data_IF_396803285698
#
_entry.id   IF_396803285698
#
_cell.length_a   1.000
_cell.length_b   1.000
_cell.length_c   1.000
_cell.angle_alpha   90.00
_cell.angle_beta   90.00
_cell.angle_gamma   90.00
#
_symmetry.space_group_name_H-M   'P 1'
#
loop_
_entity.id
_entity.type
_entity.pdbx_description
1 polymer ?
#
# COMPACT_ATOMS: atom_id res chain seq x y z
N UNK A 1 -7.66 -2.97 5.45
CA UNK A 1 -7.75 -3.89 4.33
C UNK A 1 -8.38 -5.39 3.76
N UNK A 2 -6.84 -6.14 3.93
CA UNK A 2 -6.42 -7.88 3.76
C UNK A 2 -7.34 -8.41 4.95
N UNK A 3 -7.50 -7.87 6.34
CA UNK A 3 -8.07 -8.56 7.13
C UNK A 3 -9.67 -8.58 6.98
N UNK A 4 -10.21 -7.53 6.22
CA UNK A 4 -11.39 -7.35 6.11
C UNK A 4 -12.09 -8.16 5.06
N UNK A 5 -10.99 -8.51 3.86
CA UNK A 5 -11.36 -9.14 2.82
C UNK A 5 -11.17 -10.52 3.55
N UNK A 6 -10.32 -11.14 3.99
CA UNK A 6 -9.87 -12.61 4.42
C UNK A 6 -11.17 -12.87 5.51
N UNK A 7 -11.53 -12.28 6.25
CA UNK A 7 -12.49 -12.16 7.11
C UNK A 7 -14.00 -12.38 6.43
N UNK A 8 -13.92 -11.22 5.34
CA UNK A 8 -15.21 -11.63 4.81
C UNK A 8 -15.74 -12.95 3.85
N UNK A 9 -14.69 -13.20 3.19
CA UNK A 9 -14.40 -14.73 2.45
C UNK A 9 -14.63 -15.88 3.38
N UNK A 10 -13.44 -16.14 4.71
CA UNK A 10 -13.96 -17.33 5.55
C UNK A 10 -15.41 -17.19 5.88
N UNK A 11 -16.00 -16.16 6.34
CA UNK A 11 -17.70 -16.46 6.82
C UNK A 11 -18.44 -16.31 5.58
N UNK A 12 -18.04 -16.15 4.09
CA UNK A 12 -18.67 -16.71 3.13
C UNK A 12 -18.83 -18.10 2.96
N UNK A 13 -17.49 -18.85 2.99
CA UNK A 13 -17.12 -20.34 2.82
C UNK A 13 -17.61 -20.92 3.63
N UNK A 14 -17.67 -20.72 4.97
CA UNK A 14 -18.30 -21.23 6.27
C UNK A 14 -19.90 -21.47 6.15
N UNK A 15 -20.47 -20.21 5.75
CA UNK A 15 -21.79 -20.09 5.95
C UNK A 15 -22.18 -20.95 4.80
N UNK A 16 -21.98 -20.84 3.61
CA UNK A 16 -22.19 -21.90 2.67
C UNK A 16 -22.28 -22.90 3.12
N UNK A 17 -21.01 -23.67 3.13
CA UNK A 17 -20.65 -25.56 3.57
C UNK A 17 -21.12 -25.62 4.71
N UNK A 18 -21.50 -25.00 6.00
CA UNK A 18 -22.02 -25.43 7.02
C UNK A 18 -23.59 -25.36 6.95
N UNK A 19 -24.17 -24.63 5.80
CA UNK A 19 -25.57 -23.95 5.47
C UNK A 19 -26.20 -22.84 7.11
N UNK A 20 -24.92 -21.98 7.07
CA UNK A 20 -25.56 -21.26 8.29
C UNK A 20 -25.76 -19.75 7.29
N UNK A 21 -27.05 -19.84 7.01
CA UNK A 21 -27.51 -18.60 6.02
C UNK A 21 -27.19 -16.84 6.81
N UNK A 22 -27.33 -16.70 8.06
CA UNK A 22 -26.98 -15.43 8.80
C UNK A 22 -25.63 -15.63 8.52
N UNK A 23 -24.59 -16.39 8.38
CA UNK A 23 -23.25 -15.69 8.19
C UNK A 23 -23.21 -15.38 6.71
N UNK A 24 -23.71 -16.01 5.60
CA UNK A 24 -23.50 -15.63 4.73
C UNK A 24 -23.95 -14.38 4.24
N UNK A 25 -24.90 -13.68 4.83
CA UNK A 25 -26.03 -12.83 5.22
C UNK A 25 -24.65 -11.80 5.97
N UNK A 26 -24.16 -11.94 6.70
CA UNK A 26 -23.25 -10.96 7.35
C UNK A 26 -22.10 -10.64 6.72
N UNK A 27 -21.39 -11.96 5.69
CA UNK A 27 -20.57 -12.24 4.49
C UNK A 27 -20.81 -10.89 3.38
N UNK A 28 -22.08 -10.93 3.15
CA UNK A 28 -22.77 -10.01 2.12
C UNK A 28 -22.23 -8.29 2.35
N UNK A 29 -23.60 -8.81 3.67
CA UNK A 29 -23.29 -7.03 4.51
C UNK A 29 -21.98 -6.47 4.40
N UNK A 30 -20.99 -7.26 4.82
CA UNK A 30 -19.51 -6.59 5.47
C UNK A 30 -19.20 -6.60 4.12
N UNK A 31 -18.63 -7.06 3.05
CA UNK A 31 -18.24 -6.96 1.25
C UNK A 31 -18.86 -5.84 1.07
N UNK A 32 -20.28 -5.48 1.02
CA UNK A 32 -21.01 -4.31 0.21
C UNK A 32 -20.62 -3.23 1.22
N UNK A 33 -20.31 -3.00 2.92
CA UNK A 33 -20.09 -2.09 3.21
C UNK A 33 -18.26 -1.67 3.10
N UNK A 34 -17.80 -2.61 3.55
CA UNK A 34 -15.97 -2.38 2.68
C UNK A 34 -15.92 -1.91 1.63
N UNK A 35 -16.92 -2.25 0.31
CA UNK A 35 -16.42 -1.50 -1.00
C UNK A 35 -17.17 0.05 -0.93
N UNK A 36 -18.20 0.23 -0.24
CA UNK A 36 -18.49 1.15 -0.27
C UNK A 36 -17.87 2.79 0.92
N UNK A 37 -16.86 1.70 1.60
CA UNK A 37 -15.83 2.64 2.66
C UNK A 37 -14.49 3.00 1.67
N UNK A 38 -14.30 1.65 0.68
CA UNK A 38 -13.17 2.31 0.10
C UNK A 38 -13.13 2.72 -1.33
N UNK A 39 -14.76 2.83 -1.73
CA UNK A 39 -15.51 4.14 -2.67
C UNK A 39 -15.33 5.75 -2.68
N UNK A 40 -15.74 5.27 -1.17
CA UNK A 40 -15.95 6.99 -0.05
C UNK A 40 -14.33 7.39 -0.15
N UNK A 41 -13.14 6.34 0.64
CA UNK A 41 -12.03 6.88 0.81
C UNK A 41 -11.15 6.70 -0.30
N UNK A 42 -11.63 6.96 -1.49
CA UNK A 42 -10.47 6.50 -3.10
C UNK A 42 -9.87 5.57 -2.98
N UNK A 43 -9.74 4.74 -2.24
CA UNK A 43 -9.02 4.04 -2.21
C UNK A 43 -8.58 2.69 -1.02
N UNK A 44 -8.22 1.58 -0.71
CA UNK A 44 -7.90 0.97 0.59
C UNK A 44 -6.70 1.94 1.41
N UNK A 45 -7.30 1.47 2.30
CA UNK A 45 -6.60 2.10 3.75
C UNK A 45 -4.99 1.92 3.84
N UNK A 46 -4.65 0.76 3.40
CA UNK A 46 -3.24 0.63 3.08
C UNK A 46 -2.62 0.96 2.34
N UNK A 47 -2.95 2.25 1.23
CA UNK A 47 -2.45 2.73 0.50
C UNK A 47 -1.23 2.74 -0.39
N UNK A 48 -1.25 2.17 -1.51
CA UNK A 48 0.01 1.16 -2.16
C UNK A 48 0.62 0.69 -2.09
N UNK A 49 0.00 -0.51 -1.11
CA UNK A 49 1.07 -1.32 -0.54
C UNK A 49 1.55 -2.74 -1.54
N UNK A 50 2.80 -2.54 -1.03
CA UNK A 50 3.21 -3.67 -1.89
C UNK A 50 3.25 -4.82 -1.72
N UNK A 51 2.90 -5.31 -0.18
CA UNK A 51 2.69 -6.35 0.45
C UNK A 51 0.61 -6.36 0.76
N UNK A 52 -0.03 -5.67 1.44
CA UNK A 52 -1.21 -5.93 1.70
C UNK A 52 -1.94 -5.98 0.32
N UNK A 53 -1.53 -5.35 -0.86
CA UNK A 53 -2.44 -5.07 -2.24
C UNK A 53 -2.22 -6.64 -2.85
N UNK A 54 -1.20 -7.20 -2.66
CA UNK A 54 -1.02 -8.97 -2.81
C UNK A 54 -1.64 -9.53 -2.22
N UNK A 55 -1.40 -9.70 -0.94
CA UNK A 55 -2.85 -10.33 -0.26
C UNK A 55 -3.72 -10.28 -0.27
N UNK A 56 -4.42 -8.75 -0.63
CA UNK A 56 -5.76 -8.56 -0.76
C UNK A 56 -6.43 -8.95 -2.84
N UNK A 57 -5.43 -8.77 -3.32
CA UNK A 57 -5.43 -9.94 -4.54
C UNK A 57 -5.95 -11.26 -4.48
N UNK A 58 -4.92 -11.87 -3.77
CA UNK A 58 -5.17 -13.40 -3.57
C UNK A 58 -6.42 -13.68 -3.04
N UNK A 59 -7.00 -12.96 -2.14
CA UNK A 59 -8.28 -13.55 -1.22
C UNK A 59 -9.34 -12.77 -1.89
N UNK A 60 -9.26 -11.85 -2.84
CA UNK A 60 -10.92 -11.38 -3.91
C UNK A 60 -10.33 -12.53 -5.06
N UNK A 61 -9.24 -13.26 -5.27
CA UNK A 61 -9.47 -14.24 -6.75
C UNK A 61 -9.88 -15.63 -6.19
N UNK A 62 -10.20 -15.65 -4.63
CA UNK A 62 -10.68 -16.92 -4.24
C UNK A 62 -11.88 -16.56 -4.07
N UNK A 63 -12.20 -15.19 -4.05
CA UNK A 63 -13.75 -15.05 -3.68
C UNK A 63 -14.32 -14.95 -5.27
N UNK A 64 -13.81 -14.89 -6.08
CA UNK A 64 -14.02 -14.64 -7.44
C UNK A 64 -14.12 -16.12 -8.37
N UNK A 65 -13.39 -17.48 -7.52
CA UNK A 65 -13.98 -18.84 -8.05
C UNK A 65 -15.06 -19.60 -6.81
N UNK A 66 -14.95 -19.03 -6.22
CA UNK A 66 -16.11 -19.01 -4.33
C UNK A 66 -17.37 -18.90 -4.63
N UNK A 67 -17.33 -17.34 -4.40
CA UNK A 67 -19.10 -16.71 -4.76
C UNK A 67 -19.80 -16.92 -6.30
N UNK A 68 -20.45 -17.16 -5.89
CA UNK A 68 -21.89 -17.47 -6.84
C UNK A 68 -22.54 -16.32 -6.80
N UNK A 69 -22.94 -15.25 -6.38
CA UNK A 69 -23.74 -14.40 -6.28
C UNK A 69 -23.43 -13.50 -7.25
N UNK A 70 -24.00 -12.97 -8.14
CA UNK A 70 -24.06 -12.20 -9.07
C UNK A 70 -23.56 -10.52 -8.54
N UNK A 71 -24.15 -9.98 -7.52
CA UNK A 71 -23.85 -9.12 -7.45
C UNK A 71 -22.57 -8.29 -6.28
N UNK A 72 -22.14 -9.68 -5.40
CA UNK A 72 -21.13 -9.74 -5.10
C UNK A 72 -19.66 -9.76 -6.30
N UNK A 73 -20.36 -10.93 -6.89
CA UNK A 73 -19.26 -11.33 -7.54
C UNK A 73 -18.73 -9.74 -8.61
N UNK A 74 -19.99 -8.75 -9.10
CA UNK A 74 -19.48 -7.46 -9.37
C UNK A 74 -18.61 -6.56 -8.53
N UNK A 75 -18.93 -6.70 -7.24
CA UNK A 75 -17.90 -5.56 -5.87
C UNK A 75 -16.65 -6.61 -5.69
N UNK A 76 -16.29 -7.79 -5.94
CA UNK A 76 -15.47 -8.76 -5.92
C UNK A 76 -14.71 -8.29 -6.93
N UNK A 77 -15.06 -8.24 -8.32
CA UNK A 77 -14.24 -7.47 -9.52
C UNK A 77 -14.00 -6.21 -9.53
N UNK A 78 -14.66 -4.92 -9.09
CA UNK A 78 -14.25 -4.20 -9.13
C UNK A 78 -13.41 -3.67 -8.16
N UNK A 79 -13.39 -4.69 -6.61
CA UNK A 79 -11.79 -3.92 -5.75
C UNK A 79 -10.48 -4.92 -6.04
N UNK A 80 -11.25 -5.98 -7.19
CA UNK A 80 -9.59 -6.68 -7.73
C UNK A 80 -9.30 -5.67 -9.20
N UNK A 81 -9.75 -4.98 -9.87
CA UNK A 81 -9.35 -4.46 -10.48
C UNK A 81 -8.63 -3.16 -10.13
N UNK A 82 -9.36 -2.22 -9.00
CA UNK A 82 -8.88 -1.33 -8.18
C UNK A 82 -7.39 -1.61 -7.64
N UNK A 83 -7.19 -3.07 -7.36
CA UNK A 83 -5.77 -3.30 -7.18
C UNK A 83 -4.52 -3.43 -8.48
N UNK A 84 -4.97 -3.42 -9.54
CA UNK A 84 -4.51 -3.71 -10.51
C UNK A 84 -4.03 -2.22 -10.79
N UNK A 85 -5.34 -1.51 -11.06
CA UNK A 85 -4.67 -0.20 -11.40
C UNK A 85 -3.85 0.21 -10.28
N UNK A 86 -4.09 0.28 -9.20
CA UNK A 86 -2.96 0.45 -8.30
C UNK A 86 -1.69 0.33 -8.67
N UNK A 87 -1.00 -0.70 -8.82
CA UNK A 87 0.08 -1.28 -9.40
C UNK A 87 0.21 -1.15 -10.25
N UNK A 88 -0.61 -0.64 -11.42
CA UNK A 88 -0.22 -0.29 -12.77
C UNK A 88 0.35 0.88 -13.07
N UNK A 89 -0.15 2.04 -11.90
CA UNK A 89 -0.32 3.26 -11.99
C UNK A 89 1.73 3.55 -11.39
N UNK A 90 1.62 3.15 -10.03
CA UNK A 90 3.10 2.73 -9.54
C UNK A 90 3.94 2.14 -10.19
N UNK A 91 3.83 1.54 -11.20
CA UNK A 91 4.91 0.30 -11.71
C UNK A 91 5.92 1.44 -12.67
N UNK A 92 7.22 1.54 -12.30
CA UNK A 92 8.28 2.65 -13.20
C UNK A 92 9.05 0.97 -13.73
N UNK A 93 8.36 0.76 -15.38
CA UNK A 93 9.20 -0.19 -15.94
C UNK A 93 10.73 -0.09 -16.29
N UNK A 94 11.18 0.86 -16.76
CA UNK A 94 12.65 0.82 -16.58
C UNK A 94 13.65 0.60 -15.33
N UNK A 95 13.55 0.70 -13.71
CA UNK A 95 13.76 0.53 -13.18
C UNK A 95 12.98 -1.10 -12.66
N UNK A 96 11.88 -1.58 -13.28
CA UNK A 96 11.54 -2.71 -12.46
C UNK A 96 10.31 -2.80 -11.26
N UNK A 97 10.13 -1.36 -10.77
CA UNK A 97 10.39 -1.41 -9.53
C UNK A 97 8.74 -1.02 -9.51
N UNK A 98 7.93 -1.47 -8.30
CA UNK A 98 6.05 -0.74 -7.37
C UNK A 98 6.46 0.33 -6.88
N UNK A 99 6.85 2.11 -7.26
CA UNK A 99 7.27 2.88 -6.65
C UNK A 99 5.97 3.54 -6.09
N UNK A 100 6.47 4.45 -4.90
CA UNK A 100 5.73 4.82 -3.38
C UNK A 100 5.05 5.71 -4.38
N UNK A 101 4.35 6.55 -3.29
CA UNK A 101 4.66 6.58 -1.98
C UNK A 101 3.94 5.08 -1.86
N UNK A 102 4.18 5.26 -0.52
CA UNK A 102 3.94 3.50 0.25
C UNK A 102 3.17 3.98 1.76
N UNK A 103 2.23 3.59 2.11
CA UNK A 103 1.95 3.79 3.83
C UNK A 103 1.80 2.69 4.11
N UNK A 104 1.98 1.25 3.71
CA UNK A 104 2.16 -0.18 4.37
C UNK A 104 3.43 -0.79 3.51
N UNK A 105 4.59 -1.02 3.75
CA UNK A 105 5.84 -1.25 3.39
C UNK A 105 6.50 -2.14 3.97
N UNK A 106 6.92 -2.96 3.65
CA UNK A 106 8.05 -3.85 4.87
C UNK A 106 9.56 -3.65 3.89
N UNK A 107 9.56 -3.40 2.42
CA UNK A 107 10.65 -3.64 1.96
C UNK A 107 10.92 -1.82 1.34
N UNK A 108 12.03 -1.74 0.72
CA UNK A 108 11.67 -0.12 -0.15
C UNK A 108 12.28 -0.37 -1.78
N UNK A 109 12.23 -1.98 -2.35
CA UNK A 109 12.58 -2.76 -3.51
C UNK A 109 11.35 -3.50 -3.49
N UNK A 110 10.95 -3.85 -5.00
CA UNK A 110 9.74 -4.84 -5.39
C UNK A 110 10.51 -6.28 -4.89
N UNK A 111 9.95 -6.89 -4.56
CA UNK A 111 10.09 -8.38 -4.16
C UNK A 111 10.07 -9.39 -4.87
N UNK A 112 11.05 -10.34 -4.86
CA UNK A 112 10.79 -11.65 -5.60
C UNK A 112 9.11 -12.19 -5.67
N UNK A 113 8.54 -11.93 -4.97
CA UNK A 113 7.34 -12.40 -5.30
C UNK A 113 5.90 -11.32 -6.14
N UNK A 114 6.22 -9.95 -6.00
CA UNK A 114 5.46 -9.72 -6.97
C UNK A 114 6.23 -9.83 -8.69
N UNK A 115 7.36 -9.82 -8.79
CA UNK A 115 7.59 -9.94 -9.91
C UNK A 115 6.91 -11.59 -10.59
N UNK A 116 7.09 -12.62 -9.70
CA UNK A 116 6.38 -13.49 -9.99
C UNK A 116 4.94 -13.43 -10.39
N UNK A 117 4.28 -13.04 -9.70
CA UNK A 117 3.04 -12.25 -10.36
C UNK A 117 3.33 -11.76 -11.41
N UNK A 118 3.78 -10.68 -11.48
CA UNK A 118 3.71 -10.42 -13.04
C UNK A 118 3.92 -11.19 -14.27
N UNK A 119 4.96 -11.85 -14.03
CA UNK A 119 5.53 -13.04 -14.73
C UNK A 119 4.20 -14.00 -15.19
N UNK A 120 3.33 -14.20 -14.00
CA UNK A 120 2.26 -15.38 -14.04
C UNK A 120 1.11 -14.87 -14.80
N UNK A 121 0.76 -13.16 -14.37
CA UNK A 121 -0.65 -12.87 -14.95
C UNK A 121 -0.23 -12.33 -16.17
N UNK A 122 0.82 -12.13 -16.65
CA UNK A 122 0.90 -11.69 -17.96
C UNK A 122 1.32 -12.86 -19.04
N UNK A 123 1.06 -14.22 -18.72
CA UNK A 123 1.55 -15.34 -19.32
C UNK A 123 3.37 -14.95 -20.13
N UNK A 124 3.76 -14.87 -19.36
CA UNK A 124 5.43 -14.19 -19.54
C UNK A 124 6.08 -13.37 -20.00
N UNK A 125 4.67 -12.25 -20.49
CA UNK A 125 5.26 -11.31 -21.50
C UNK A 125 5.55 -9.88 -20.52
N UNK A 126 5.88 -10.02 -19.49
CA UNK A 126 6.79 -9.11 -18.44
C UNK A 126 7.43 -10.43 -17.83
N UNK A 127 9.04 -9.89 -18.53
CA UNK A 127 9.53 -10.81 -18.06
C UNK A 127 10.86 -10.18 -17.13
N UNK A 128 10.45 -9.98 -16.10
CA UNK A 128 11.74 -8.93 -14.92
C UNK A 128 12.67 -10.46 -14.78
N UNK A 129 13.81 -9.89 -13.97
CA UNK A 129 15.19 -10.89 -13.56
C UNK A 129 14.07 -11.77 -12.20
N UNK A 130 14.72 -12.80 -12.28
CA UNK A 130 14.52 -13.70 -11.12
C UNK A 130 13.94 -14.97 -12.05
N UNK A 131 14.42 -16.15 -11.28
CA UNK A 131 14.01 -17.49 -11.61
C UNK A 131 12.30 -17.98 -11.45
N UNK A 132 11.13 -17.76 -12.00
CA UNK A 132 9.72 -17.82 -11.66
C UNK A 132 9.48 -18.68 -11.94
N UNK A 133 9.50 -19.84 -11.62
CA UNK A 133 9.21 -21.48 -11.85
C UNK A 133 7.35 -20.82 -11.86
N UNK A 134 7.13 -21.89 -12.78
CA UNK A 134 5.01 -21.94 -12.74
C UNK A 134 4.87 -22.91 -12.25
N UNK A 135 4.51 -22.33 -10.98
CA UNK A 135 3.64 -22.95 -9.28
C UNK A 135 2.50 -23.63 -10.34
N UNK A 136 2.29 -25.28 -9.86
CA UNK A 136 1.35 -25.37 -10.28
C UNK A 136 -0.32 -25.20 -9.64
N UNK A 137 -0.54 -23.89 -10.54
CA UNK A 137 -2.29 -23.89 -9.61
C UNK A 137 -3.24 -24.81 -9.84
N UNK A 138 -3.26 -24.99 -8.16
CA UNK A 138 -4.62 -25.04 -7.89
C UNK A 138 -5.68 -24.66 -7.53
N UNK A 139 -5.07 -22.96 -7.85
CA UNK A 139 -6.21 -22.13 -8.16
C UNK A 139 -5.85 -21.74 -9.77
N UNK A 140 -7.15 -20.60 -10.20
CA UNK A 140 -6.68 -19.78 -11.39
C UNK A 140 -5.32 -18.96 -10.90
N UNK A 141 -4.83 -18.74 -12.35
CA UNK A 141 -3.38 -17.72 -11.71
C UNK A 141 -4.36 -16.44 -11.83
N UNK A 142 -3.31 -15.45 -11.48
CA UNK A 142 -4.10 -13.70 -12.15
C UNK A 142 -4.26 -13.72 -13.01
N UNK A 143 -4.48 -12.80 -13.57
CA UNK A 143 -4.66 -12.25 -14.89
C UNK A 143 -4.55 -10.70 -15.12
N UNK A 144 -3.65 -10.33 -15.45
CA UNK A 144 -3.59 -8.68 -16.07
C UNK A 144 -4.39 -7.81 -16.79
N UNK A 145 -5.46 -7.24 -16.27
CA UNK A 145 -6.95 -6.50 -17.02
C UNK A 145 -6.04 -6.12 -18.68
N UNK A 146 -6.41 -6.31 -19.62
CA UNK A 146 -5.90 -6.01 -21.27
C UNK A 146 -5.72 -4.39 -21.55
N UNK A 147 -6.43 -3.72 -20.56
CA UNK A 147 -6.61 -2.27 -20.77
C UNK A 147 -5.71 -1.96 -19.50
N UNK A 148 -5.27 -2.41 -18.84
CA UNK A 148 -4.17 -2.21 -17.98
C UNK A 148 -2.73 -2.56 -18.40
N UNK A 149 -2.69 -3.73 -19.34
CA UNK A 149 -1.24 -4.41 -19.25
C UNK A 149 0.09 -3.62 -20.46
N UNK A 150 -0.71 -2.43 -20.96
CA UNK A 150 0.70 -1.29 -21.25
C UNK A 150 0.95 -0.80 -20.47
N UNK A 151 0.66 -0.59 -19.44
CA UNK A 151 1.71 0.16 -18.44
C UNK A 151 2.76 -0.15 -17.79
N UNK A 152 2.56 -1.71 -18.39
CA UNK A 152 3.67 -3.05 -17.62
C UNK A 152 4.67 -2.52 -19.03
N UNK A 153 4.37 -3.19 -20.09
CA UNK A 153 5.10 -3.33 -21.51
C UNK A 153 5.33 -2.14 -22.40
N UNK A 154 4.70 -0.63 -22.29
CA UNK A 154 5.45 0.03 -23.13
C UNK A 154 5.39 1.03 -22.49
N UNK A 155 6.59 2.06 -22.48
CA UNK A 155 7.14 2.98 -21.34
C UNK A 155 5.95 4.15 -22.29
N UNK A 156 5.47 4.74 -21.22
CA UNK A 156 4.32 5.99 -21.03
C UNK A 156 4.93 7.33 -20.24
N UNK A 157 6.17 7.07 -20.64
CA UNK A 157 6.78 8.18 -19.78
C UNK A 157 7.70 9.67 -20.99
N UNK A 158 7.64 10.47 -20.27
CA UNK A 158 7.22 11.00 -18.59
C UNK A 158 6.00 11.07 -18.15
N UNK A 159 5.26 10.93 -16.81
CA UNK A 159 4.24 10.75 -16.43
C UNK A 159 3.84 11.06 -15.08
N UNK A 160 2.99 11.89 -14.93
CA UNK A 160 2.45 12.10 -13.08
C UNK A 160 1.43 11.93 -13.00
N UNK A 161 1.38 10.48 -12.11
CA UNK A 161 0.19 10.03 -11.19
C UNK A 161 -0.23 11.10 -9.91
N UNK A 162 -0.75 11.36 -10.06
CA UNK A 162 -1.97 12.30 -8.58
C UNK A 162 -3.21 11.11 -7.93
N UNK A 163 -2.89 10.60 -6.88
CA UNK A 163 -3.83 9.77 -6.44
C UNK A 163 -4.17 10.78 -4.93
N UNK A 164 -5.50 11.28 -4.52
CA UNK A 164 -6.47 11.46 -3.16
C UNK A 164 -6.65 10.28 -2.87
N UNK A 165 -6.40 10.02 -1.42
CA UNK A 165 -7.06 9.06 -0.72
C UNK A 165 -6.82 9.44 0.92
N UNK A 166 -7.68 8.79 1.56
CA UNK A 166 -7.86 8.80 2.90
C UNK A 166 -7.54 7.93 4.19
N UNK A 167 -6.34 8.13 5.04
CA UNK A 167 -6.32 7.67 6.24
C UNK A 167 -7.28 8.00 7.37
N UNK A 168 -7.25 6.51 7.31
CA UNK A 168 -8.38 6.77 8.89
C UNK A 168 -7.76 7.40 9.92
N UNK A 169 -7.30 8.44 10.71
CA UNK A 169 -6.09 8.71 11.52
C UNK A 169 -7.62 8.67 12.94
N UNK A 170 -8.10 8.14 13.72
CA UNK A 170 -8.77 7.85 14.82
C UNK A 170 -7.23 8.17 15.99
N UNK A 171 -8.52 9.54 16.51
CA UNK A 171 -8.28 10.67 17.36
C UNK A 171 -8.23 9.49 18.50
N UNK A 172 -8.20 8.10 18.89
CA UNK A 172 -8.87 7.13 20.12
C UNK A 172 -7.53 7.23 20.54
N UNK A 173 -7.28 7.58 22.09
CA UNK A 173 -6.55 6.63 22.92
C UNK A 173 -6.94 5.76 23.28
N UNK A 174 -5.97 4.55 22.13
CA UNK A 174 -6.56 3.03 22.58
C UNK A 174 -5.60 2.75 24.38
N UNK A 175 -6.67 3.03 25.27
CA UNK A 175 -6.32 2.03 26.11
C UNK A 175 -6.71 0.81 26.33
N UNK A 176 -6.43 0.17 27.32
CA UNK A 176 -6.44 -1.47 26.36
C UNK A 176 -7.43 -2.55 27.13
N UNK A 177 -8.71 -2.06 26.60
CA UNK A 177 -10.09 -2.53 26.63
C UNK A 177 -10.48 -2.54 25.18
N UNK A 178 -10.04 -3.27 24.62
CA UNK A 178 -10.15 -3.14 23.14
C UNK A 178 -11.40 -3.76 22.25
N UNK A 179 -12.23 -4.25 23.70
CA UNK A 179 -13.57 -4.66 23.13
C UNK A 179 -14.76 -3.93 23.66
N UNK A 180 -14.46 -2.89 24.61
CA UNK A 180 -15.75 -1.83 24.85
C UNK A 180 -15.83 -0.78 24.66
N UNK A 181 -14.81 -0.32 23.84
CA UNK A 181 -14.62 0.93 23.08
C UNK A 181 -15.17 1.16 21.74
N UNK A 182 -15.40 -0.15 20.87
CA UNK A 182 -15.81 -0.06 19.47
C UNK A 182 -17.43 0.19 19.40
N UNK A 183 -17.95 0.68 20.15
CA UNK A 183 -19.28 1.39 20.25
C UNK A 183 -19.47 2.84 19.78
N UNK A 184 -18.27 3.40 20.64
CA UNK A 184 -18.07 4.92 20.80
C UNK A 184 -16.73 5.46 19.36
N UNK A 185 -16.12 4.31 18.92
CA UNK A 185 -15.44 4.27 17.44
C UNK A 185 -15.98 4.91 16.07
N UNK A 186 -16.98 4.96 16.31
CA UNK A 186 -18.05 5.04 15.09
C UNK A 186 -18.24 7.10 14.54
N UNK A 187 -18.23 8.04 15.62
CA UNK A 187 -18.31 8.72 15.56
C UNK A 187 -17.39 9.62 15.68
N UNK A 188 -16.15 9.61 15.80
CA UNK A 188 -14.95 10.43 16.42
C UNK A 188 -14.04 9.93 14.63
N UNK A 189 -14.01 9.45 14.18
CA UNK A 189 -12.58 9.11 12.96
C UNK A 189 -12.73 10.30 12.67
N UNK A 190 -11.63 11.13 12.77
CA UNK A 190 -11.13 12.18 11.68
C UNK A 190 -10.95 11.44 10.57
N UNK A 191 -11.08 12.07 9.29
CA UNK A 191 -10.06 11.57 7.74
C UNK A 191 -9.97 12.82 7.57
N UNK A 192 -8.25 12.22 7.03
CA UNK A 192 -7.88 13.16 6.31
C UNK A 192 -6.98 12.87 4.98
N UNK A 193 -7.53 14.36 4.06
CA UNK A 193 -7.14 13.86 2.41
C UNK A 193 -5.60 13.90 2.32
N UNK A 194 -5.22 13.16 2.03
CA UNK A 194 -3.50 12.55 1.62
C UNK A 194 -3.25 12.73 -0.05
N UNK A 195 -2.65 13.47 -0.81
CA UNK A 195 -2.35 13.71 -2.16
C UNK A 195 -0.88 12.81 -2.03
N UNK A 196 -1.10 11.95 -2.46
CA UNK A 196 0.40 11.04 -3.00
C UNK A 196 0.23 11.32 -5.11
N UNK A 197 1.99 11.26 -4.66
CA UNK A 197 2.35 12.06 -5.72
C UNK A 197 3.69 11.10 -6.60
N UNK A 198 3.36 10.62 -7.78
CA UNK A 198 4.74 9.77 -8.48
C UNK A 198 5.03 10.57 -9.97
N UNK A 199 5.89 10.94 -9.99
CA UNK A 199 6.74 11.69 -11.03
C UNK A 199 7.77 10.29 -11.58
N UNK A 200 7.29 9.56 -13.15
CA UNK A 200 8.04 9.06 -13.34
C UNK A 200 8.62 9.48 -14.73
N UNK A 201 10.16 9.43 -15.23
CA UNK A 201 10.66 9.90 -16.01
C UNK A 201 11.37 8.15 -16.52
N UNK A 202 12.13 8.13 -17.86
CA UNK A 202 12.39 7.06 -18.38
C UNK A 202 13.69 7.06 -16.79
N UNK A 203 14.59 7.50 -16.59
CA UNK A 203 15.37 7.51 -15.42
C UNK A 203 15.30 7.14 -13.84
N UNK A 204 14.29 7.54 -13.69
CA UNK A 204 14.13 7.60 -12.16
C UNK A 204 12.56 8.04 -11.73
N UNK A 205 11.50 7.32 -11.00
CA UNK A 205 10.38 7.68 -10.47
C UNK A 205 10.98 8.30 -8.80
N UNK A 206 10.17 9.49 -8.67
CA UNK A 206 10.37 10.26 -7.48
C UNK A 206 8.79 10.40 -7.07
N UNK A 207 8.51 10.06 -5.71
CA UNK A 207 7.38 10.16 -5.07
C UNK A 207 7.19 10.68 -3.72
N UNK A 208 6.09 11.28 -3.61
CA UNK A 208 5.81 11.67 -1.82
C UNK A 208 4.50 11.87 -1.68
N UNK A 209 4.21 12.28 -0.47
CA UNK A 209 3.13 12.67 0.15
C UNK A 209 2.74 14.43 0.45
N UNK A 210 1.87 14.92 0.00
CA UNK A 210 1.57 15.82 0.90
C UNK A 210 1.76 16.21 1.88
N UNK A 211 1.21 14.92 3.27
CA UNK A 211 1.12 15.32 4.72
C UNK A 211 0.94 13.87 5.60
N UNK A 212 1.34 13.61 6.02
CA UNK A 212 1.21 12.09 6.63
C UNK A 212 2.50 11.90 8.06
N UNK A 213 1.91 10.75 8.70
CA UNK A 213 3.66 10.29 9.62
C UNK A 213 4.51 9.89 8.89
N UNK A 214 5.76 9.95 9.78
CA UNK A 214 6.44 8.79 9.69
C UNK A 214 6.44 7.96 10.19
N UNK A 215 6.64 6.34 9.76
CA UNK A 215 7.44 5.25 10.21
C UNK A 215 7.73 4.15 9.42
N UNK A 216 8.34 3.31 10.20
CA UNK A 216 9.41 2.06 9.32
C UNK A 216 8.28 1.51 8.14
N UNK A 217 6.84 1.14 8.30
CA UNK A 217 6.62 0.71 7.39
C UNK A 217 5.73 1.63 6.12
N UNK A 218 6.02 3.15 6.51
CA UNK A 218 5.88 3.86 5.62
C UNK A 218 7.04 5.18 4.82
N UNK A 219 6.47 5.30 3.24
CA UNK A 219 7.54 5.51 2.44
C UNK A 219 7.07 6.75 2.00
N UNK A 220 7.03 7.82 2.65
CA UNK A 220 6.40 9.04 2.56
C UNK A 220 7.05 9.58 1.12
N UNK A 221 8.30 9.93 1.59
CA UNK A 221 8.68 9.93 0.25
C UNK A 221 10.08 9.20 -0.49
N UNK A 222 10.39 8.55 -1.39
CA UNK A 222 10.96 7.66 -2.09
C UNK A 222 11.13 7.75 -3.38
N UNK A 223 12.65 7.70 -3.83
CA UNK A 223 12.47 7.40 -5.41
C UNK A 223 13.24 6.04 -5.82
N UNK A 224 12.95 5.62 -6.90
CA UNK A 224 13.34 4.43 -7.27
C UNK A 224 14.48 4.69 -8.93
N UNK A 225 15.62 4.55 -9.38
CA UNK A 225 16.31 4.28 -10.44
C UNK A 225 16.87 3.13 -10.54
N UNK A 226 18.11 2.90 -11.70
CA UNK A 226 18.65 2.04 -11.74
C UNK A 226 18.10 1.13 -13.10
N UNK A 227 18.11 -0.04 -13.36
CA UNK A 227 17.85 -1.39 -14.02
C UNK A 227 16.72 -2.60 -13.55
N UNK A 228 16.03 -2.87 -13.37
CA UNK A 228 15.07 -4.41 -12.75
C UNK A 228 16.38 -5.02 -12.41
N UNK A 229 17.78 -5.97 -13.10
CA UNK A 229 18.60 -6.32 -12.61
C UNK A 229 19.32 -5.26 -11.59
N UNK A 230 19.45 -4.07 -11.44
CA UNK A 230 20.41 -3.84 -10.93
C UNK A 230 19.47 -2.41 -10.02
N UNK A 231 18.41 -2.24 -9.44
CA UNK A 231 17.86 -1.43 -9.20
C UNK A 231 18.20 -0.59 -7.91
N UNK A 232 18.10 0.58 -7.55
CA UNK A 232 17.96 1.36 -6.46
C UNK A 232 17.36 2.01 -6.07
N UNK A 233 17.05 2.80 -4.63
CA UNK A 233 16.37 3.68 -4.13
C UNK A 233 16.67 4.68 -3.46
N UNK A 234 16.10 5.72 -2.93
CA UNK A 234 16.49 7.19 -1.49
C UNK A 234 14.92 6.84 -1.32
N UNK A 235 15.31 6.76 0.38
CA UNK A 235 14.26 7.37 0.82
C UNK A 235 14.93 8.01 2.19
N UNK A 236 13.64 8.72 2.76
CA UNK A 236 13.39 9.33 4.27
C UNK A 236 13.08 8.72 5.53
N UNK A 237 14.22 8.73 6.69
CA UNK A 237 13.71 8.06 7.63
C UNK A 237 13.89 8.94 9.10
N UNK A 238 13.37 8.62 9.89
CA UNK A 238 13.45 9.90 11.20
C UNK A 238 13.21 8.88 12.22
N UNK A 239 14.56 8.99 13.27
CA UNK A 239 15.20 7.89 13.88
C UNK A 239 15.34 8.88 15.16
N UNK A 240 14.76 8.14 16.11
CA UNK A 240 14.74 8.16 17.40
C UNK A 240 15.58 7.26 18.51
N UNK A 241 16.84 7.09 18.83
CA UNK A 241 18.06 6.76 19.32
C UNK A 241 18.18 5.35 18.72
N UNK A 242 18.17 5.57 17.17
CA UNK A 242 18.68 4.42 16.77
C UNK A 242 17.58 3.83 15.60
N UNK A 243 16.21 4.12 16.25
CA UNK A 243 14.68 3.43 15.55
C UNK A 243 13.85 4.27 14.95
N UNK A 244 13.00 3.82 13.81
CA UNK A 244 12.41 4.81 13.59
C UNK A 244 10.84 5.25 14.15
N UNK A 245 11.32 6.27 14.02
CA UNK A 245 10.46 7.74 15.12
C UNK A 245 9.25 7.54 14.29
N UNK A 246 7.98 7.08 14.94
CA UNK A 246 6.53 7.61 14.80
C UNK A 246 5.62 8.73 14.92
N UNK A 247 6.19 10.11 15.65
CA UNK A 247 5.68 10.61 16.40
C UNK A 247 6.35 11.71 15.61
N UNK A 248 6.82 11.90 14.18
CA UNK A 248 6.85 12.59 12.95
C UNK A 248 5.68 13.11 12.16
N UNK A 249 5.52 14.42 11.62
CA UNK A 249 4.99 14.45 10.59
C UNK A 249 6.00 14.61 9.66
N UNK A 250 5.49 14.55 8.44
CA UNK A 250 6.15 14.97 7.14
C UNK A 250 4.93 16.34 6.58
N UNK A 251 5.85 17.24 6.10
CA UNK A 251 4.37 17.94 4.94
C UNK A 251 5.28 18.42 3.55
N UNK A 252 5.25 17.94 2.84
CA UNK A 252 5.90 18.23 1.42
C UNK A 252 4.95 18.43 0.25
N UNK A 253 5.50 19.20 -0.32
CA UNK A 253 4.93 19.44 -2.01
C UNK A 253 5.59 19.30 -2.63
N UNK A 254 5.43 18.52 -3.82
CA UNK A 254 6.31 17.49 -5.17
C UNK A 254 5.84 18.67 -6.51
N UNK A 255 6.74 19.32 -7.35
CA UNK A 255 7.02 19.74 -8.95
C UNK A 255 7.80 18.78 -9.36
N UNK A 256 7.08 17.66 -10.33
CA UNK A 256 7.62 16.88 -10.77
C UNK A 256 8.92 16.20 -10.46
N UNK A 257 10.13 16.71 -10.80
CA UNK A 257 11.81 16.02 -10.17
C UNK A 257 12.22 16.66 -8.54
N UNK A 258 11.49 17.48 -8.24
CA UNK A 258 11.83 18.29 -6.86
C UNK A 258 10.83 18.04 -5.93
N UNK A 259 11.40 17.90 -4.72
CA UNK A 259 10.04 17.95 -3.36
C UNK A 259 10.69 18.76 -2.39
N UNK A 260 10.27 19.39 -1.85
CA UNK A 260 10.20 20.10 -0.78
C UNK A 260 9.42 19.87 0.90
N UNK A 261 10.16 19.33 1.84
CA UNK A 261 9.78 18.88 2.51
C UNK A 261 9.89 19.74 4.04
N UNK A 262 9.26 19.30 4.86
CA UNK A 262 9.06 19.64 6.24
C UNK A 262 8.76 18.62 7.42
N UNK A 263 9.55 18.48 7.94
CA UNK A 263 8.99 17.72 9.26
C UNK A 263 9.24 17.90 10.67
N UNK A 264 8.40 17.80 10.98
CA UNK A 264 7.90 18.20 12.83
C UNK A 264 7.51 17.49 13.68
N UNK A 265 7.66 17.19 14.89
CA UNK A 265 7.00 16.44 15.83
C UNK A 265 5.59 16.61 15.98
N UNK A 266 5.29 15.33 16.15
CA UNK A 266 3.44 15.42 16.12
C UNK A 266 2.81 15.16 17.84
N UNK A 267 2.27 16.02 17.63
CA UNK A 267 1.79 16.53 19.07
C UNK A 267 0.36 16.10 19.39
N UNK A 268 0.18 15.01 18.62
CA UNK A 268 -0.56 13.65 18.73
C UNK A 268 -0.78 12.66 18.90
N UNK A 269 0.95 12.56 19.37
CA UNK A 269 1.23 11.61 19.39
C UNK A 269 2.17 10.48 18.48
N UNK A 270 1.43 11.31 16.58
CA UNK A 270 2.14 10.59 15.65
C UNK A 270 1.35 9.19 14.96
N UNK A 271 1.60 8.32 14.51
CA UNK A 271 0.83 6.83 13.79
C UNK A 271 0.64 6.63 14.81
N UNK A 272 -0.91 5.88 14.52
CA UNK A 272 -1.71 5.23 15.72
C UNK A 272 -1.35 3.69 15.99
N UNK A 273 -1.04 3.04 14.81
CA UNK A 273 -0.43 1.82 14.56
C UNK A 273 -0.70 0.97 15.92
N UNK A 274 -0.97 -0.25 16.13
CA UNK A 274 -0.79 -1.08 17.66
C UNK A 274 0.20 -1.11 18.24
N UNK A 275 1.21 -1.71 17.10
CA UNK A 275 2.73 -1.45 17.65
C UNK A 275 3.69 -0.61 17.48
N UNK A 276 2.96 0.42 17.94
CA UNK A 276 3.82 1.65 18.25
C UNK A 276 3.29 2.37 19.65
N UNK A 277 4.21 2.53 20.08
CA UNK A 277 4.30 3.69 21.55
C UNK A 277 4.44 5.09 21.27
N UNK A 278 3.13 5.31 21.50
CA UNK A 278 2.89 7.25 21.18
C UNK A 278 3.10 7.94 22.08
N UNK A 279 3.94 8.98 21.78
CA UNK A 279 4.10 9.77 22.43
C UNK A 279 2.92 10.76 23.01
N UNK A 280 3.14 11.16 24.14
CA UNK A 280 1.94 11.74 24.73
C UNK A 280 2.58 13.02 25.47
N UNK A 281 1.28 14.28 24.72
CA UNK A 281 1.62 15.82 24.68
C UNK A 281 3.18 15.67 24.61
N UNK A 282 3.38 15.52 23.48
CA UNK A 282 4.66 15.97 22.29
C UNK A 282 5.93 15.49 23.51
N UNK A 283 5.62 14.89 24.59
CA UNK A 283 7.01 14.86 25.51
C UNK A 283 7.50 13.78 25.66
N UNK A 284 8.65 13.35 24.95
CA UNK A 284 9.62 12.32 24.91
C UNK A 284 11.10 12.52 25.44
N UNK A 285 11.99 11.70 26.12
CA UNK A 285 13.37 11.42 26.14
C UNK A 285 14.25 10.92 24.53
N UNK A 286 15.13 12.04 24.56
CA UNK A 286 15.85 11.32 23.46
C UNK A 286 17.78 11.22 23.32
N UNK A 287 18.60 10.48 23.02
CA UNK A 287 20.35 11.04 23.04
C UNK A 287 20.64 11.04 21.78
N UNK A 288 19.31 10.82 21.04
CA UNK A 288 19.81 11.14 19.44
C UNK A 288 18.90 11.42 18.67
N UNK A 289 17.90 11.98 17.96
CA UNK A 289 17.30 12.23 16.62
C UNK A 289 17.76 12.86 15.30
N UNK A 290 17.60 12.14 14.66
CA UNK A 290 18.20 12.08 13.12
C UNK A 290 17.36 12.02 12.12
N UNK A 291 16.86 13.02 11.21
CA UNK A 291 16.42 13.01 9.66
C UNK A 291 17.76 11.86 9.36
N UNK A 292 17.25 11.13 8.38
CA UNK A 292 18.30 10.21 7.85
C UNK A 292 17.70 9.76 6.61
N UNK A 293 18.69 10.60 5.17
CA UNK A 293 18.41 10.47 4.02
C UNK A 293 19.22 8.72 3.58
N UNK A 294 18.36 7.62 3.34
CA UNK A 294 18.79 6.64 2.89
C UNK A 294 18.90 6.10 1.87
N UNK A 295 19.84 5.63 1.21
CA UNK A 295 20.11 5.46 -0.14
C UNK A 295 20.40 3.74 -0.19
N UNK A 296 19.78 3.19 -1.15
CA UNK A 296 20.47 1.29 -1.28
C UNK A 296 20.00 0.79 -2.41
N UNK A 297 19.98 -0.32 -2.49
CA UNK A 297 20.25 -1.16 -3.77
C UNK A 297 21.63 -1.30 -4.32
N UNK A 298 21.76 -1.41 -6.20
CA UNK A 298 23.01 -1.25 -6.43
C UNK A 298 23.19 0.17 -6.28
N UNK A 299 24.68 0.68 -5.63
CA UNK A 299 25.18 1.89 -5.88
C UNK A 299 26.38 1.79 -6.55
N UNK A 300 26.78 1.00 -7.42
CA UNK A 300 28.08 0.86 -8.34
C UNK A 300 28.06 2.13 -8.86
N UNK A 301 26.93 2.73 -9.45
CA UNK A 301 26.83 4.06 -10.39
C UNK A 301 26.38 5.11 -9.74
N UNK A 302 26.30 5.00 -8.52
CA UNK A 302 25.61 6.09 -7.83
C UNK A 302 26.85 6.78 -7.45
N UNK A 303 26.29 8.39 -7.76
CA UNK A 303 27.58 9.49 -7.05
C UNK A 303 26.74 10.10 -6.20
N UNK A 304 27.29 10.59 -5.16
CA UNK A 304 26.73 12.25 -4.54
C UNK A 304 28.01 13.29 -4.67
N UNK A 305 26.78 14.25 -5.19
CA UNK A 305 27.57 15.63 -5.31
C UNK A 305 26.51 16.73 -4.40
#
# INVERSE_FOLDING_TARGET
TNICIMGTYVCYVVGDICGLPEMTDYAHSRLVNFYNYTIKNKGFTEYNSPTYTLVAMDELLRMQQTIINPADRKIIDALYAMCWEMIATHFHQPSGQWCGPNLRSYSSLAVPEFYRLLYNASDGEINLPGDYPRIPNVMKPHHIPTNILPYFLKSTLPRLEIDTFVVANPDIQIERSFLEKRKDMKDNISTKDIIGRLYASPDFALASINQGYMWNQTRPLIAHWGTPMKPSYLQVRFLHDGYDFSAINIIAAQDSTTVLAIFNIAEDGGDTHPSLDRVQNGNFKAKDLRLRIEVGGDLENTSFT
#
